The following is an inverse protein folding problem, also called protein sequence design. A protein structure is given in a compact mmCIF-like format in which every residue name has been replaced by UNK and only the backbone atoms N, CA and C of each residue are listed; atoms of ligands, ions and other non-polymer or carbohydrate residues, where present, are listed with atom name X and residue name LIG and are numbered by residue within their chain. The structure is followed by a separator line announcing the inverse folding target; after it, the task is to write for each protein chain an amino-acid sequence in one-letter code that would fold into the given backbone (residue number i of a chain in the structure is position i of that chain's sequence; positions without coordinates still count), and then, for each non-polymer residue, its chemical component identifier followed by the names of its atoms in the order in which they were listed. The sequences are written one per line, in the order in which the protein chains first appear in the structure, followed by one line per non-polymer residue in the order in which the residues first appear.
data_IF_395767024714
#
_entry.id   IF_395767024714
#
_cell.length_a   1.000
_cell.length_b   1.000
_cell.length_c   1.000
_cell.angle_alpha   90.00
_cell.angle_beta   90.00
_cell.angle_gamma   90.00
#
_symmetry.space_group_name_H-M   'P 1'
#
loop_
_entity.id
_entity.type
_entity.pdbx_description
1 polymer ?
#
# COMPACT_ATOMS: atom_id res chain seq x y z
N UNK A 1 -22.91 -20.38 -20.11
CA UNK A 1 -22.16 -19.15 -20.20
C UNK A 1 -21.25 -19.26 -20.51
N UNK A 2 -20.02 -18.64 -21.24
CA UNK A 2 -19.30 -18.23 -21.57
C UNK A 2 -19.31 -16.89 -20.89
N UNK A 3 -18.23 -16.44 -19.82
CA UNK A 3 -17.99 -15.03 -19.79
C UNK A 3 -17.50 -14.14 -20.64
N UNK A 4 -17.89 -12.91 -21.45
CA UNK A 4 -16.63 -12.04 -22.17
C UNK A 4 -16.29 -11.62 -21.19
N UNK A 5 -14.99 -12.26 -21.39
CA UNK A 5 -13.96 -11.11 -20.55
C UNK A 5 -13.34 -9.57 -21.14
N UNK A 6 -14.05 -9.39 -22.36
CA UNK A 6 -13.51 -8.38 -22.93
C UNK A 6 -14.08 -7.15 -22.10
N UNK A 7 -14.96 -6.40 -21.61
CA UNK A 7 -14.92 -5.29 -20.58
C UNK A 7 -13.77 -5.20 -19.53
N UNK A 8 -13.48 -6.00 -18.79
CA UNK A 8 -12.34 -5.79 -18.04
C UNK A 8 -10.91 -5.66 -18.52
N UNK A 9 -10.50 -5.45 -20.03
CA UNK A 9 -9.19 -5.10 -20.19
C UNK A 9 -9.97 -3.89 -21.53
N UNK A 10 -10.85 -3.26 -21.44
CA UNK A 10 -11.40 -1.50 -21.34
C UNK A 10 -11.03 -0.83 -20.69
N UNK A 11 -10.41 0.56 -20.93
CA UNK A 11 -10.21 1.47 -20.85
C UNK A 11 -11.41 1.88 -19.55
N UNK A 12 -10.99 2.87 -18.47
CA UNK A 12 -11.81 3.15 -17.24
C UNK A 12 -11.61 4.42 -17.24
N UNK A 13 -12.41 5.43 -17.00
CA UNK A 13 -12.57 6.60 -16.43
C UNK A 13 -13.26 6.89 -15.43
N UNK A 14 -13.17 7.75 -14.32
CA UNK A 14 -14.10 8.42 -13.11
C UNK A 14 -13.29 9.11 -12.86
N UNK A 15 -14.01 10.39 -13.17
CA UNK A 15 -13.79 12.10 -12.53
C UNK A 15 -12.20 12.12 -13.01
N UNK A 16 -11.23 12.28 -12.78
CA UNK A 16 -9.83 12.48 -13.06
C UNK A 16 -8.85 11.10 -12.92
N UNK A 17 -9.66 10.05 -12.63
CA UNK A 17 -9.02 8.73 -12.93
C UNK A 17 -8.79 7.99 -14.21
N UNK A 18 -7.94 7.96 -14.76
CA UNK A 18 -7.92 7.10 -15.93
C UNK A 18 -7.06 6.33 -16.08
N UNK A 19 -7.84 5.24 -16.38
CA UNK A 19 -6.88 3.32 -15.97
C UNK A 19 -7.11 2.87 -17.69
N UNK A 20 -6.28 2.04 -17.89
CA UNK A 20 -6.30 1.43 -19.16
C UNK A 20 -6.55 0.00 -19.63
N UNK A 21 -7.49 0.20 -18.27
CA UNK A 21 -8.24 -1.28 -17.87
C UNK A 21 -8.83 -1.49 -16.19
N UNK A 22 -9.52 -2.42 -16.48
CA UNK A 22 -10.39 -2.32 -15.27
C UNK A 22 -9.79 -3.56 -14.02
N UNK A 23 -8.30 -4.06 -14.53
CA UNK A 23 -7.77 -4.57 -13.25
C UNK A 23 -6.75 -4.19 -12.60
N UNK A 24 -7.79 -4.39 -11.37
CA UNK A 24 -6.58 -3.39 -9.88
C UNK A 24 -5.92 -4.69 -9.24
N UNK A 25 -4.95 -4.38 -8.33
CA UNK A 25 -3.75 -5.58 -7.47
C UNK A 25 -4.69 -4.71 -6.11
N UNK A 26 -5.43 -5.50 -5.39
CA UNK A 26 -5.81 -5.57 -3.92
C UNK A 26 -4.49 -5.45 -3.40
N UNK A 27 -4.87 -4.47 -1.96
CA UNK A 27 -4.02 -4.19 -1.07
C UNK A 27 -2.94 -5.37 -0.67
N UNK A 28 -1.65 -5.32 -0.65
CA UNK A 28 -1.55 -7.42 -0.07
C UNK A 28 -0.15 -6.69 0.52
N UNK A 29 -0.01 -6.44 2.02
CA UNK A 29 0.97 -6.01 3.01
C UNK A 29 2.18 -7.79 2.82
N UNK A 30 3.39 -7.12 2.80
CA UNK A 30 4.38 -7.59 2.22
C UNK A 30 5.91 -7.69 3.37
N UNK A 31 5.96 -6.57 3.72
CA UNK A 31 6.89 -6.41 4.73
C UNK A 31 8.13 -6.47 4.61
N UNK A 32 8.29 -5.28 3.26
CA UNK A 32 9.72 -5.27 3.10
C UNK A 32 10.11 -3.76 3.07
N UNK A 33 9.78 -3.31 4.30
CA UNK A 33 9.87 -2.02 3.89
C UNK A 33 10.83 -1.83 5.50
N UNK A 34 12.12 -2.27 5.11
CA UNK A 34 12.88 -2.12 6.60
C UNK A 34 12.89 -0.18 7.18
N UNK A 35 12.32 -0.23 8.89
CA UNK A 35 12.24 0.95 9.12
C UNK A 35 11.10 1.99 8.69
N UNK A 36 10.42 1.28 8.18
CA UNK A 36 8.91 1.89 7.35
C UNK A 36 9.36 2.66 6.27
N UNK A 37 10.16 2.36 5.41
CA UNK A 37 10.94 2.92 4.15
C UNK A 37 10.97 1.86 2.78
N UNK A 38 10.23 2.13 2.13
CA UNK A 38 10.10 1.46 0.64
C UNK A 38 11.62 1.53 0.12
N UNK A 39 12.16 0.66 -0.30
CA UNK A 39 13.76 0.07 -1.10
C UNK A 39 13.35 0.11 -2.40
N UNK A 40 14.43 -0.36 -3.01
CA UNK A 40 14.44 -0.56 -4.51
C UNK A 40 13.75 -2.04 -4.59
N UNK A 41 13.75 -3.01 -3.76
CA UNK A 41 12.73 -3.99 -3.77
C UNK A 41 11.31 -3.74 -4.08
N UNK A 42 10.86 -3.13 -3.51
CA UNK A 42 9.75 -2.95 -3.39
C UNK A 42 9.30 -1.84 -4.67
N UNK A 43 9.89 -0.91 -5.11
CA UNK A 43 10.01 0.27 -6.19
C UNK A 43 9.82 -1.04 -7.31
N UNK A 44 11.06 -2.01 -7.59
CA UNK A 44 10.73 -3.42 -8.56
C UNK A 44 9.82 -3.99 -8.62
N UNK A 45 8.96 -4.16 -7.63
CA UNK A 45 8.07 -4.91 -6.93
C UNK A 45 6.54 -3.93 -8.20
N UNK A 46 6.67 -3.35 -7.32
CA UNK A 46 5.28 -2.25 -8.09
C UNK A 46 5.64 -1.84 -9.47
N UNK A 47 6.96 -1.60 -10.14
CA UNK A 47 6.93 -1.45 -11.19
C UNK A 47 6.84 -2.87 -12.03
N UNK A 48 7.23 -4.06 -11.56
CA UNK A 48 6.55 -5.42 -12.82
C UNK A 48 5.15 -5.60 -12.75
N UNK A 49 3.98 -4.87 -11.68
CA UNK A 49 3.17 -5.26 -11.86
C UNK A 49 2.31 -4.56 -12.95
N UNK A 50 3.05 -2.86 -12.90
CA UNK A 50 2.47 -2.20 -13.96
C UNK A 50 2.59 -2.28 -15.70
N UNK A 51 4.15 -3.16 -15.23
CA UNK A 51 4.80 -3.65 -16.74
C UNK A 51 4.01 -4.78 -17.18
N UNK A 52 3.47 -5.97 -16.50
CA UNK A 52 2.75 -6.68 -16.52
C UNK A 52 1.03 -6.12 -16.97
N UNK A 53 0.88 -4.85 -17.56
CA UNK A 53 -0.59 -4.60 -17.57
C UNK A 53 -1.77 -4.19 -16.75
N UNK A 54 -1.34 -4.21 -15.37
CA UNK A 54 -2.11 -3.49 -14.21
C UNK A 54 -2.97 -2.42 -14.24
N UNK A 55 -4.00 -2.21 -14.76
CA UNK A 55 -4.46 -0.28 -14.61
C UNK A 55 -4.50 0.12 -13.27
N UNK A 56 -4.73 -0.47 -12.23
CA UNK A 56 -4.79 0.19 -10.73
C UNK A 56 -4.11 -0.94 -9.73
N UNK A 57 -3.23 -0.10 -9.25
CA UNK A 57 -2.32 -0.35 -8.02
C UNK A 57 -2.68 0.23 -6.74
N UNK A 58 -2.98 -0.87 -5.69
CA UNK A 58 -3.64 -0.48 -4.39
C UNK A 58 -2.16 -0.60 -3.41
N UNK A 59 -1.48 0.16 -3.19
CA UNK A 59 -0.41 -0.68 -2.65
C UNK A 59 -0.59 -1.78 -0.81
N UNK A 60 0.69 -2.24 -0.67
CA UNK A 60 0.34 -2.60 0.77
C UNK A 60 -0.60 -1.68 2.02
N UNK A 61 -0.70 -1.88 2.91
CA UNK A 61 -0.76 -1.21 3.47
C UNK A 61 0.25 -0.20 4.48
N UNK A 62 -0.07 0.99 4.29
CA UNK A 62 0.81 1.86 4.79
C UNK A 62 0.42 2.70 6.20
N UNK A 63 1.30 2.59 6.97
CA UNK A 63 0.99 3.08 8.51
C UNK A 63 1.00 4.85 8.38
N UNK A 64 -0.04 5.19 9.15
CA UNK A 64 -0.13 6.66 9.47
C UNK A 64 0.61 7.33 10.67
N UNK A 65 0.69 8.56 10.80
CA UNK A 65 1.39 9.39 11.51
C UNK A 65 0.81 9.09 12.51
N UNK A 66 0.88 7.74 13.50
CA UNK A 66 0.33 7.52 14.99
C UNK A 66 0.92 6.83 14.97
N UNK A 67 1.12 6.84 16.91
CA UNK A 67 2.38 5.60 17.13
C UNK A 67 1.86 4.40 17.31
N UNK A 68 0.39 4.27 17.42
CA UNK A 68 -0.23 2.27 17.28
C UNK A 68 -1.05 2.48 15.99
N UNK A 69 -0.39 2.88 15.16
CA UNK A 69 -1.30 2.63 13.66
C UNK A 69 0.02 1.13 13.45
N UNK A 70 0.91 0.99 13.59
CA UNK A 70 1.58 -0.36 13.06
C UNK A 70 1.30 -2.00 14.22
N UNK A 71 1.56 -2.39 13.68
CA UNK A 71 1.00 -3.73 14.01
C UNK A 71 1.97 -4.98 13.91
N UNK A 72 2.87 -4.66 13.12
CA UNK A 72 3.74 -5.75 12.11
C UNK A 72 5.16 -5.38 11.61
N UNK A 73 6.23 -6.01 11.44
CA UNK A 73 7.47 -5.93 11.21
C UNK A 73 7.63 -5.23 9.64
N UNK A 74 8.52 -4.36 9.86
CA UNK A 74 8.18 -4.01 8.16
C UNK A 74 7.41 -3.35 7.24
N UNK A 75 6.12 -2.88 7.55
CA UNK A 75 5.43 -2.11 7.03
C UNK A 75 6.02 -1.04 6.73
N UNK A 76 5.38 0.11 5.80
CA UNK A 76 6.06 1.22 5.15
C UNK A 76 5.17 2.37 5.88
N UNK A 77 5.91 3.07 6.24
CA UNK A 77 5.36 4.76 6.79
C UNK A 77 4.97 5.02 5.74
N UNK A 78 3.67 5.97 5.66
CA UNK A 78 3.12 7.02 4.94
C UNK A 78 2.90 8.52 5.00
N UNK A 79 4.73 8.78 6.12
CA UNK A 79 4.93 9.91 6.89
C UNK A 79 6.19 10.13 7.19
N UNK A 80 6.63 11.28 6.96
CA UNK A 80 8.33 11.44 7.54
C UNK A 80 8.86 11.59 5.88
N UNK A 81 9.73 12.29 5.66
CA UNK A 81 10.98 12.48 4.64
C UNK A 81 11.24 11.38 3.94
N UNK A 82 12.02 10.48 4.67
CA UNK A 82 12.71 9.13 3.91
C UNK A 82 11.50 8.31 3.62
N UNK A 83 10.29 7.91 4.26
CA UNK A 83 9.66 6.94 3.97
C UNK A 83 8.66 7.78 2.33
N UNK A 84 8.41 9.03 2.51
CA UNK A 84 7.95 10.03 1.54
C UNK A 84 8.74 9.92 0.35
N UNK A 85 9.60 9.79 0.53
CA UNK A 85 11.14 9.72 -0.57
C UNK A 85 11.05 8.59 -1.25
N UNK A 86 11.01 7.84 -0.54
CA UNK A 86 10.98 6.55 -1.21
C UNK A 86 9.61 6.01 -1.87
N UNK A 87 8.61 6.00 -1.38
CA UNK A 87 7.27 6.35 -2.04
C UNK A 87 7.45 6.95 -3.21
N UNK A 88 8.06 8.03 -3.17
CA UNK A 88 7.76 8.88 -4.44
C UNK A 88 9.04 7.98 -5.80
N UNK A 89 9.92 7.86 -5.49
CA UNK A 89 10.74 6.24 -6.33
C UNK A 89 9.34 5.18 -6.84
N UNK A 90 8.39 4.63 -5.89
CA UNK A 90 7.15 3.75 -6.11
C UNK A 90 6.50 4.35 -6.87
N UNK A 91 5.98 5.38 -6.95
CA UNK A 91 5.16 6.31 -7.47
C UNK A 91 5.51 6.44 -8.82
N UNK A 92 6.83 7.24 -9.00
CA UNK A 92 7.20 7.43 -10.66
C UNK A 92 7.48 6.61 -11.63
N UNK A 93 7.93 5.33 -10.89
CA UNK A 93 8.61 3.59 -11.59
C UNK A 93 7.01 3.21 -11.95
N UNK A 94 6.03 3.46 -11.59
CA UNK A 94 4.29 2.75 -11.81
C UNK A 94 3.89 3.87 -12.57
N UNK A 95 4.38 5.17 -12.68
CA UNK A 95 3.66 6.08 -13.36
C UNK A 95 4.63 5.97 -14.97
N UNK A 96 5.77 5.62 -14.85
CA UNK A 96 6.59 6.11 -15.76
C UNK A 96 6.21 4.46 -16.95
N UNK A 97 5.71 2.92 -16.21
CA UNK A 97 5.14 2.02 -16.65
C UNK A 97 3.87 2.43 -17.20
N UNK A 98 3.00 3.17 -17.19
CA UNK A 98 1.48 3.63 -17.50
C UNK A 98 0.86 2.93 -16.69
N UNK A 99 0.88 2.54 -15.02
CA UNK A 99 -0.23 2.05 -14.15
C UNK A 99 -0.45 3.68 -12.96
N UNK A 100 -1.34 3.21 -12.93
CA UNK A 100 -2.04 4.13 -11.61
C UNK A 100 -1.77 3.89 -10.33
N UNK A 101 -1.82 4.43 -9.08
CA UNK A 101 -0.94 3.84 -7.73
C UNK A 101 -1.79 4.70 -7.27
N UNK A 102 -2.57 4.20 -6.06
CA UNK A 102 -2.80 4.60 -4.58
C UNK A 102 -2.34 3.87 -3.17
N UNK A 103 -2.22 4.75 -2.11
CA UNK A 103 -2.08 4.20 -1.35
C UNK A 103 -3.26 3.87 -0.15
N UNK A 104 -2.65 2.38 0.18
CA UNK A 104 -3.87 2.31 1.68
C UNK A 104 -3.27 2.73 2.41
N UNK A 105 -4.24 3.72 3.19
CA UNK A 105 -3.94 3.87 4.33
C UNK A 105 -4.34 3.43 5.67
N UNK A 106 -3.36 3.62 6.61
CA UNK A 106 -3.79 1.98 7.70
C UNK A 106 -3.28 2.19 8.68
N UNK A 107 -4.30 1.48 9.70
CA UNK A 107 -4.24 1.88 11.39
C UNK A 107 -4.68 0.62 11.91
N UNK A 108 -3.60 -0.39 12.50
CA UNK A 108 -4.56 -1.49 13.15
C UNK A 108 -5.15 -1.77 14.06
N UNK A 109 -5.59 -0.74 14.75
CA UNK A 109 -5.96 -0.37 15.91
C UNK A 109 -5.93 -1.81 17.21
N UNK A 110 -6.82 -2.59 17.92
CA UNK A 110 -6.90 -3.21 18.69
C UNK A 110 -5.46 -4.72 18.48
N UNK A 111 -5.21 -4.82 16.63
CA UNK A 111 -4.65 -5.66 16.66
C UNK A 111 -2.65 -5.28 16.72
N UNK A 112 -2.84 -4.21 17.32
CA UNK A 112 -1.46 -3.86 17.55
C UNK A 112 -1.16 -4.61 19.29
N UNK A 113 -0.04 -4.77 19.73
CA UNK A 113 0.22 -5.18 21.38
C UNK A 113 1.21 -4.32 21.54
N UNK A 114 1.98 -4.52 23.03
CA UNK A 114 2.68 -4.07 23.28
C UNK A 114 3.87 -5.24 23.31
N UNK A 115 5.20 -4.49 23.09
CA UNK A 115 6.23 -5.02 22.21
C UNK A 115 6.17 -5.41 20.84
N UNK A 116 5.79 -4.59 20.22
CA UNK A 116 5.75 -4.18 18.68
C UNK A 116 6.58 -2.83 18.50
N UNK A 117 7.83 -3.04 17.87
CA UNK A 117 7.95 -2.06 17.23
C UNK A 117 6.86 -0.95 16.40
N UNK A 118 7.45 0.38 15.78
CA UNK A 118 8.75 1.25 16.62
C UNK A 118 8.87 1.56 17.76
N UNK A 119 7.68 1.29 18.67
CA UNK A 119 8.01 1.99 20.60
C UNK A 119 7.10 0.60 21.05
N UNK A 120 8.25 -0.33 21.41
CA UNK A 120 7.43 -1.60 22.26
C UNK A 120 6.52 -1.12 23.47
N UNK A 121 6.67 0.06 23.82
CA UNK A 121 5.85 0.46 25.35
C UNK A 121 4.32 0.84 24.32
N UNK A 122 4.16 0.82 23.21
CA UNK A 122 2.27 2.14 22.83
C UNK A 122 1.81 1.04 22.64
N UNK A 123 0.72 0.79 23.14
CA UNK A 123 -0.53 -0.48 23.79
C UNK A 123 -1.32 -0.18 22.11
N UNK A 124 -1.83 -1.55 21.62
CA UNK A 124 -3.44 -1.03 20.69
C UNK A 124 -4.24 -0.05 21.30
N UNK A 125 -4.94 0.51 20.08
CA UNK A 125 -5.92 1.34 20.43
C UNK A 125 -7.15 0.91 19.89
N UNK A 126 -8.51 0.96 20.83
CA UNK A 126 -9.56 0.22 20.22
C UNK A 126 -10.08 1.49 20.73
N UNK A 127 -11.76 1.11 20.07
CA UNK A 127 -12.95 1.75 20.34
C UNK A 127 -13.66 1.50 21.48
N UNK A 128 -13.02 0.50 21.77
CA UNK A 128 -13.96 0.01 23.64
C UNK A 128 -13.15 0.17 24.45
N UNK A 129 -11.86 0.12 24.21
CA UNK A 129 -10.90 -0.41 25.52
C UNK A 129 -10.66 -1.69 25.60
N UNK A 130 -11.18 -3.05 24.62
CA UNK A 130 -10.99 -4.28 24.79
C UNK A 130 -10.29 -4.26 23.77
N UNK A 131 -9.21 -5.91 23.68
CA UNK A 131 -8.00 -5.86 23.09
C UNK A 131 -8.26 -7.37 23.48
N UNK A 132 -7.93 -8.23 21.76
CA UNK A 132 -8.12 -9.66 22.09
C UNK A 132 -6.74 -9.91 21.51
#
# INVERSE_FOLDING_TARGET
MSMNLGPLFEPFELHNLKLRNRVAMAPMTRNFSPKGVPGQDVVDYYRRRAEAGVGLIITEGTIVNHAAANGYPNVPAFYGDEALAGWKKVVDAVHEAGGAIFPQLWHVGAVRKEGIEPDPSVPGYSPSGLFA
#
